data_IF_811375755715
#
_entry.id   IF_811375755715
#
_cell.length_a   1.000
_cell.length_b   1.000
_cell.length_c   1.000
_cell.angle_alpha   90.00
_cell.angle_beta   90.00
_cell.angle_gamma   90.00
#
_symmetry.space_group_name_H-M   'P 1'
#
loop_
_entity.id
_entity.type
_entity.pdbx_description
1 polymer ?
#
# COMPACT_ATOMS: atom_id res chain seq x y z
N UNK A 1 20.28 19.40 37.65
CA UNK A 1 19.85 18.15 38.66
C UNK A 1 18.47 17.99 39.09
N UNK A 2 17.28 19.34 39.16
CA UNK A 2 16.08 19.72 39.33
C UNK A 2 15.50 19.17 37.70
N UNK A 3 15.88 19.54 36.62
CA UNK A 3 15.36 19.22 35.47
C UNK A 3 15.49 17.54 35.42
N UNK A 4 16.46 17.01 35.74
CA UNK A 4 16.95 15.38 35.28
C UNK A 4 15.50 14.62 36.24
N UNK A 5 15.37 15.33 37.43
CA UNK A 5 14.70 14.34 38.58
C UNK A 5 13.07 14.62 38.03
N UNK A 6 13.05 15.87 36.97
CA UNK A 6 11.22 15.61 36.74
C UNK A 6 11.08 14.66 35.35
N UNK A 7 12.37 15.09 34.43
CA UNK A 7 12.56 13.68 33.58
C UNK A 7 12.09 12.78 33.71
N UNK A 8 12.85 12.22 35.08
CA UNK A 8 12.60 10.71 35.83
C UNK A 8 11.49 10.84 36.26
N UNK A 9 10.81 11.43 37.00
CA UNK A 9 9.42 11.65 37.46
C UNK A 9 8.22 11.46 36.13
N UNK A 10 8.63 11.97 35.10
CA UNK A 10 7.64 12.10 34.12
C UNK A 10 7.96 10.83 33.67
N UNK A 11 8.62 10.14 33.25
CA UNK A 11 9.21 8.69 32.83
C UNK A 11 8.82 7.81 33.60
N UNK A 12 8.58 7.67 35.14
CA UNK A 12 7.76 6.62 36.05
C UNK A 12 6.21 7.17 36.31
N UNK A 13 6.09 8.11 35.57
CA UNK A 13 3.81 8.11 35.67
C UNK A 13 3.81 8.19 34.26
N UNK A 14 4.20 7.98 32.97
CA UNK A 14 4.15 7.49 31.78
C UNK A 14 3.80 5.70 31.91
N UNK A 15 5.13 5.51 32.51
CA UNK A 15 5.18 4.05 32.81
C UNK A 15 3.77 3.46 33.78
N UNK A 16 3.57 4.15 34.99
CA UNK A 16 2.41 3.66 35.68
C UNK A 16 0.69 3.69 34.79
N UNK A 17 0.71 4.93 33.90
CA UNK A 17 -0.53 5.37 33.26
C UNK A 17 -0.58 4.27 32.18
N UNK A 18 1.09 3.81 31.63
CA UNK A 18 1.04 2.61 30.53
C UNK A 18 0.56 0.92 31.04
N UNK A 19 0.91 0.87 32.01
CA UNK A 19 0.49 0.07 32.92
C UNK A 19 -1.38 -0.36 33.20
N UNK A 20 -1.64 0.50 33.98
CA UNK A 20 -3.05 1.15 33.92
C UNK A 20 -3.92 0.52 32.66
N UNK A 21 -3.51 1.42 31.75
CA UNK A 21 -3.87 1.49 30.00
C UNK A 21 -4.04 -0.06 29.87
N UNK A 22 -2.67 -0.86 30.21
CA UNK A 22 -2.74 -2.00 29.42
C UNK A 22 -3.49 -3.43 30.27
N UNK A 23 -3.76 -2.94 31.71
CA UNK A 23 -4.65 -3.56 32.06
C UNK A 23 -5.94 -2.92 31.90
N UNK A 24 -6.77 -2.36 31.91
CA UNK A 24 -7.81 -1.79 31.34
C UNK A 24 -8.37 -1.86 29.98
N UNK A 25 -6.80 -1.83 28.97
CA UNK A 25 -7.65 -2.12 27.65
C UNK A 25 -7.67 -4.30 27.71
N UNK A 26 -7.07 -4.73 28.23
CA UNK A 26 -6.56 -6.06 28.57
C UNK A 26 -8.47 -6.58 28.78
N UNK A 27 -9.22 -6.26 29.94
CA UNK A 27 -10.10 -6.08 30.76
C UNK A 27 -11.20 -5.95 29.69
N UNK A 28 -11.31 -4.61 29.38
CA UNK A 28 -12.42 -4.07 28.32
C UNK A 28 -12.21 -5.46 26.62
N UNK A 29 -11.07 -5.46 26.31
CA UNK A 29 -11.01 -6.60 25.15
C UNK A 29 -11.74 -7.98 25.37
N UNK A 30 -11.71 -8.37 26.72
CA UNK A 30 -12.63 -9.70 27.37
C UNK A 30 -13.65 -9.33 27.45
N UNK A 31 -14.49 -7.96 27.69
CA UNK A 31 -15.76 -7.70 27.59
C UNK A 31 -16.29 -7.83 26.25
N UNK A 32 -15.68 -6.94 25.38
CA UNK A 32 -15.33 -6.68 24.11
C UNK A 32 -15.81 -7.93 23.07
N UNK A 33 -14.61 -9.14 23.61
CA UNK A 33 -15.21 -10.62 23.37
C UNK A 33 -16.79 -11.06 23.23
N UNK A 34 -17.00 -11.22 24.77
CA UNK A 34 -18.13 -11.57 24.91
C UNK A 34 -19.48 -10.76 23.79
N UNK A 35 -19.30 -10.04 24.49
CA UNK A 35 -20.24 -9.09 23.60
C UNK A 35 -20.50 -9.41 22.23
N UNK A 36 -18.97 -9.52 21.00
CA UNK A 36 -19.22 -9.96 20.19
C UNK A 36 -19.73 -11.60 19.74
N UNK A 37 -19.40 -12.32 21.20
CA UNK A 37 -20.02 -14.27 21.04
C UNK A 37 -21.55 -13.29 21.35
N UNK A 38 -22.06 -12.70 21.34
CA UNK A 38 -23.49 -12.58 22.08
C UNK A 38 -24.06 -12.06 20.66
N UNK A 39 -23.66 -11.04 20.19
CA UNK A 39 -24.09 -10.44 19.06
C UNK A 39 -24.27 -11.52 17.94
N UNK A 40 -23.26 -12.21 17.36
CA UNK A 40 -23.13 -13.19 16.60
C UNK A 40 -24.21 -14.15 17.09
N UNK A 41 -24.56 -14.55 18.16
CA UNK A 41 -25.50 -15.49 18.37
C UNK A 41 -26.76 -15.02 18.28
N UNK A 42 -27.36 -13.66 18.13
CA UNK A 42 -28.09 -13.20 18.13
C UNK A 42 -28.28 -13.05 16.27
N UNK A 43 -27.72 -12.69 15.70
CA UNK A 43 -27.73 -12.65 14.05
C UNK A 43 -27.90 -13.62 13.66
N UNK A 44 -27.44 -14.68 14.56
CA UNK A 44 -27.47 -16.21 13.99
C UNK A 44 -28.95 -16.39 14.05
N UNK A 45 -29.65 -16.21 15.13
CA UNK A 45 -30.62 -16.70 15.64
C UNK A 45 -31.64 -16.13 14.88
N UNK A 46 -31.92 -14.57 13.92
CA UNK A 46 -32.22 -13.79 13.44
C UNK A 46 -32.60 -14.25 12.05
N UNK A 47 -31.54 -14.96 11.88
CA UNK A 47 -31.43 -15.51 10.03
C UNK A 47 -32.17 -16.77 10.19
N UNK A 48 -31.87 -18.01 11.51
CA UNK A 48 -32.61 -18.95 11.64
C UNK A 48 -34.34 -18.88 11.75
N UNK A 49 -34.50 -17.70 12.48
CA UNK A 49 -35.56 -17.33 12.35
C UNK A 49 -36.34 -17.00 10.94
N UNK A 50 -35.73 -15.85 10.01
CA UNK A 50 -36.10 -15.89 9.43
C UNK A 50 -36.05 -16.83 8.07
N UNK A 51 -35.36 -18.34 8.39
CA UNK A 51 -35.35 -19.19 7.51
C UNK A 51 -36.29 -19.82 7.54
N UNK A 52 -36.91 -20.26 8.68
CA UNK A 52 -37.74 -20.63 9.26
C UNK A 52 -39.37 -20.28 9.28
N UNK A 53 -39.55 -18.69 8.75
CA UNK A 53 -40.61 -18.07 8.60
C UNK A 53 -40.70 -18.34 6.98
N UNK A 54 -39.71 -18.47 6.21
CA UNK A 54 -39.82 -18.27 4.58
C UNK A 54 -40.02 -19.37 4.29
N UNK A 55 -39.38 -20.74 5.18
CA UNK A 55 -40.31 -21.69 4.93
C UNK A 55 -41.24 -22.52 5.20
N UNK A 56 -41.85 -22.19 6.24
CA UNK A 56 -43.17 -22.59 6.30
C UNK A 56 -44.51 -21.95 6.31
N UNK A 57 -45.09 -22.01 4.83
CA UNK A 57 -46.22 -22.18 4.17
C UNK A 57 -47.33 -22.49 4.99
N UNK A 58 -47.22 -22.80 5.86
CA UNK A 58 -49.28 -23.22 7.02
C UNK A 58 -49.05 -21.78 7.75
N UNK A 59 -47.77 -20.93 7.73
CA UNK A 59 -48.25 -19.38 8.58
C UNK A 59 -49.28 -18.66 7.60
N UNK A 60 -50.48 -17.95 8.50
CA UNK A 60 -50.79 -16.98 8.17
C UNK A 60 -50.44 -15.73 7.52
N UNK A 61 -50.48 -15.67 6.12
CA UNK A 61 -49.68 -14.40 5.38
C UNK A 61 -49.22 -12.58 6.21
N UNK A 62 -50.97 -12.52 6.84
CA UNK A 62 -50.72 -11.37 7.72
C UNK A 62 -49.55 -11.47 8.84
N UNK A 63 -49.56 -12.79 9.23
CA UNK A 63 -48.98 -13.47 10.69
C UNK A 63 -47.11 -13.28 9.96
N UNK A 64 -47.37 -13.83 8.96
CA UNK A 64 -45.90 -13.64 8.30
C UNK A 64 -45.10 -12.26 8.10
N UNK A 65 -46.08 -11.79 7.41
CA UNK A 65 -45.42 -9.98 7.41
C UNK A 65 -45.00 -9.45 8.50
N UNK A 66 -46.14 -9.80 9.64
CA UNK A 66 -45.86 -9.09 11.07
C UNK A 66 -44.45 -9.38 11.71
N UNK A 67 -44.03 -10.78 11.45
CA UNK A 67 -42.63 -11.78 12.27
C UNK A 67 -41.21 -11.25 10.91
N UNK A 68 -41.72 -10.87 10.24
CA UNK A 68 -40.77 -10.44 9.06
C UNK A 68 -39.98 -8.71 9.64
N UNK A 69 -41.44 -7.83 9.54
CA UNK A 69 -41.22 -6.59 10.06
C UNK A 69 -40.61 -6.36 11.25
N UNK A 70 -40.76 -7.25 12.38
CA UNK A 70 -40.53 -7.81 13.40
C UNK A 70 -39.16 -7.87 13.70
N UNK A 71 -38.40 -9.31 12.59
CA UNK A 71 -36.97 -9.58 12.67
C UNK A 71 -36.32 -8.29 11.84
N UNK A 72 -36.89 -7.65 11.09
CA UNK A 72 -36.29 -6.44 10.37
C UNK A 72 -36.00 -5.44 11.17
N UNK A 73 -36.66 -4.94 11.85
CA UNK A 73 -36.24 -3.86 13.10
C UNK A 73 -35.06 -4.45 14.06
N UNK A 74 -35.52 -6.16 14.11
CA UNK A 74 -34.66 -6.11 15.81
C UNK A 74 -33.37 -6.64 14.56
N UNK A 75 -33.05 -6.89 13.48
CA UNK A 75 -31.81 -6.93 12.56
C UNK A 75 -31.04 -5.20 12.50
N UNK A 76 -32.02 -4.36 12.51
CA UNK A 76 -31.58 -3.02 12.02
C UNK A 76 -31.09 -2.18 13.44
N UNK A 77 -31.91 -2.53 14.67
CA UNK A 77 -31.24 -2.28 15.98
C UNK A 77 -29.62 -3.14 15.85
N UNK A 78 -29.37 -3.94 15.98
CA UNK A 78 -28.54 -4.78 15.63
C UNK A 78 -27.02 -4.38 14.87
N UNK A 79 -27.54 -4.22 13.39
CA UNK A 79 -26.58 -3.76 12.54
C UNK A 79 -26.60 -2.37 12.60
N UNK A 80 -27.03 -1.36 12.84
CA UNK A 80 -26.91 0.20 12.94
C UNK A 80 -27.19 0.64 14.00
N UNK A 81 -27.08 0.05 15.23
CA UNK A 81 -26.74 0.20 16.51
C UNK A 81 -25.57 0.09 17.33
N UNK A 82 -25.27 0.72 18.02
CA UNK A 82 -23.68 0.64 18.97
C UNK A 82 -23.25 -0.99 19.17
N UNK A 83 -23.87 -2.06 18.85
CA UNK A 83 -23.64 -3.35 18.86
C UNK A 83 -22.92 -3.65 17.12
N UNK A 84 -23.16 -2.84 16.52
CA UNK A 84 -22.63 -2.61 14.91
C UNK A 84 -20.68 -2.78 14.63
N UNK A 85 -20.57 -2.64 15.86
CA UNK A 85 -19.17 -2.75 16.53
C UNK A 85 -18.31 -3.98 16.86
N UNK A 86 -19.17 -4.52 17.03
CA UNK A 86 -19.09 -6.49 17.92
C UNK A 86 -19.81 -7.07 16.62
N UNK A 87 -20.00 -6.77 15.53
CA UNK A 87 -20.76 -7.60 14.57
C UNK A 87 -19.21 -7.97 13.62
N UNK A 88 -18.87 -9.11 13.14
CA UNK A 88 -17.84 -9.16 12.01
C UNK A 88 -18.28 -7.94 10.91
N UNK A 89 -16.99 -7.40 10.92
CA UNK A 89 -16.96 -6.16 10.04
C UNK A 89 -17.60 -6.46 8.75
N UNK A 90 -18.51 -5.92 7.77
CA UNK A 90 -18.59 -6.24 6.73
C UNK A 90 -17.47 -6.42 5.88
N UNK A 91 -17.47 -7.00 4.69
CA UNK A 91 -16.53 -7.48 3.94
C UNK A 91 -16.34 -6.14 2.95
N UNK A 92 -15.53 -5.67 2.94
CA UNK A 92 -14.62 -5.02 2.44
C UNK A 92 -15.61 -5.00 0.80
N UNK A 93 -15.51 -3.88 -0.14
CA UNK A 93 -16.04 -4.21 -1.43
C UNK A 93 -14.91 -4.75 -2.09
N UNK A 94 -15.18 -5.41 -2.88
CA UNK A 94 -13.82 -5.91 -3.63
C UNK A 94 -12.74 -4.89 -4.38
N UNK A 95 -13.67 -3.32 -5.20
CA UNK A 95 -12.37 -2.34 -4.96
C UNK A 95 -11.36 -2.16 -4.21
N UNK A 96 -12.09 -1.97 -2.81
CA UNK A 96 -11.24 -1.82 -2.05
C UNK A 96 -10.15 -2.78 -1.43
N UNK A 97 -10.71 -4.21 -1.28
CA UNK A 97 -9.85 -5.27 -1.21
C UNK A 97 -9.16 -5.38 -2.35
N UNK A 98 -9.33 -5.10 -3.50
CA UNK A 98 -8.40 -4.96 -4.69
C UNK A 98 -6.83 -3.91 -4.56
N UNK A 99 -7.08 -3.23 -3.67
CA UNK A 99 -6.45 -2.43 -3.35
C UNK A 99 -5.81 -2.68 -1.87
N UNK A 100 -7.03 -2.27 -0.96
CA UNK A 100 -5.68 -2.70 0.17
C UNK A 100 -5.74 -3.92 0.89
N UNK A 101 -6.02 -4.67 0.26
CA UNK A 101 -6.18 -6.32 1.00
C UNK A 101 -7.09 -6.89 1.69
N UNK A 102 -6.39 -7.67 2.67
CA UNK A 102 -8.18 -8.60 2.65
C UNK A 102 -8.36 -7.57 5.02
N UNK A 103 -7.80 -6.51 4.53
CA UNK A 103 -7.92 -5.63 6.15
C UNK A 103 -8.50 -4.95 5.89
N UNK A 104 -9.12 -4.07 6.97
CA UNK A 104 -10.22 -3.44 7.38
C UNK A 104 -9.99 -1.84 7.47
N UNK A 105 -9.91 -1.07 6.34
CA UNK A 105 -9.24 0.57 6.75
C UNK A 105 -9.09 1.25 7.86
N UNK A 106 -10.69 0.90 8.49
CA UNK A 106 -10.42 1.31 9.92
C UNK A 106 -9.96 0.51 10.80
N UNK A 107 -8.63 1.04 11.06
CA UNK A 107 -8.40 0.00 12.26
C UNK A 107 -8.14 0.66 13.81
N UNK A 108 -9.14 0.64 14.46
CA UNK A 108 -9.39 1.25 15.70
C UNK A 108 -8.76 0.32 16.56
N UNK A 109 -8.10 -0.69 16.68
CA UNK A 109 -7.74 -1.43 17.41
C UNK A 109 -6.29 -1.86 17.20
N UNK A 110 -5.15 -1.69 17.86
CA UNK A 110 -3.89 -1.93 17.78
C UNK A 110 -3.19 -3.43 17.11
N UNK A 111 -4.35 -4.14 17.35
CA UNK A 111 -3.92 -5.85 16.23
C UNK A 111 -4.12 -5.41 14.85
N UNK A 112 -5.41 -4.36 14.45
CA UNK A 112 -5.81 -4.45 13.29
C UNK A 112 -5.02 -3.56 12.32
N UNK A 113 -4.33 -2.31 13.17
CA UNK A 113 -3.25 -1.68 13.06
C UNK A 113 -2.29 -1.88 12.31
N UNK A 114 -1.34 -3.01 13.50
CA UNK A 114 -0.28 -3.79 13.13
C UNK A 114 -0.77 -4.61 11.91
N UNK A 115 -1.60 -5.31 11.42
CA UNK A 115 -2.03 -6.24 10.84
C UNK A 115 -2.06 -5.55 9.33
N UNK A 116 -2.45 -3.98 9.08
CA UNK A 116 -2.57 -3.02 7.77
C UNK A 116 -1.06 -3.03 8.21
N UNK A 117 -0.48 -2.69 8.68
CA UNK A 117 1.45 -2.99 8.95
C UNK A 117 2.06 -3.59 8.15
N UNK A 118 1.24 -4.76 8.09
CA UNK A 118 2.01 -6.50 8.18
C UNK A 118 1.60 -6.12 6.49
N UNK A 119 0.35 -6.04 6.05
CA UNK A 119 0.21 -6.08 4.66
C UNK A 119 0.64 -5.10 3.63
N UNK A 120 0.98 -3.79 4.52
CA UNK A 120 1.47 -3.29 3.44
C UNK A 120 3.28 -3.73 3.11
N UNK A 121 3.98 -4.24 4.40
CA UNK A 121 5.53 -4.56 4.36
C UNK A 121 5.47 -5.50 3.15
N UNK A 122 4.35 -6.94 3.61
CA UNK A 122 4.09 -7.78 2.57
C UNK A 122 3.97 -7.24 0.79
N UNK A 123 2.97 -6.15 0.65
CA UNK A 123 2.67 -5.71 -0.47
C UNK A 123 3.88 -5.38 -1.27
N UNK A 124 4.63 -4.82 -0.49
CA UNK A 124 5.85 -3.72 -0.61
C UNK A 124 6.87 -4.62 -1.59
N UNK A 125 7.38 -6.21 -0.16
CA UNK A 125 8.39 -6.70 -0.98
C UNK A 125 7.98 -7.42 -2.33
N UNK A 126 6.08 -7.82 -2.80
CA UNK A 126 6.07 -8.37 -4.00
C UNK A 126 5.80 -7.25 -4.48
N UNK A 127 5.98 -6.48 -4.58
CA UNK A 127 5.65 -4.98 -5.80
C UNK A 127 7.30 -5.21 -6.20
N UNK A 128 8.38 -4.99 -5.34
CA UNK A 128 9.72 -5.18 -5.79
C UNK A 128 10.39 -6.39 -6.17
N UNK A 129 9.89 -7.68 -5.82
CA UNK A 129 9.95 -8.28 -6.66
C UNK A 129 9.51 -8.35 -8.42
N UNK A 130 8.21 -7.83 -8.25
CA UNK A 130 7.69 -7.32 -9.52
C UNK A 130 8.60 -6.40 -10.48
N UNK A 131 9.08 -5.39 -9.82
CA UNK A 131 9.84 -4.37 -10.34
C UNK A 131 10.78 -4.70 -11.10
N UNK A 132 11.51 -5.54 -10.41
CA UNK A 132 12.53 -6.39 -11.05
C UNK A 132 12.20 -7.40 -11.98
N UNK A 133 11.35 -8.46 -11.62
CA UNK A 133 11.42 -9.34 -13.12
C UNK A 133 10.17 -9.10 -14.40
N UNK A 134 9.29 -8.29 -14.24
CA UNK A 134 8.67 -7.63 -14.90
C UNK A 134 9.23 -7.31 -16.01
N UNK A 135 10.01 -5.92 -15.30
CA UNK A 135 11.28 -5.54 -16.82
C UNK A 135 12.28 -6.70 -17.06
N UNK A 136 13.05 -7.30 -16.35
CA UNK A 136 13.54 -8.42 -16.72
C UNK A 136 12.79 -9.21 -17.93
N UNK A 137 11.96 -9.78 -17.75
CA UNK A 137 11.27 -10.75 -18.58
C UNK A 137 10.78 -9.76 -19.72
N UNK A 138 10.31 -8.51 -20.10
CA UNK A 138 10.49 -8.00 -21.14
C UNK A 138 11.54 -7.79 -21.85
N UNK A 139 12.43 -7.26 -21.40
CA UNK A 139 13.90 -7.75 -21.79
C UNK A 139 14.19 -8.31 -22.71
N UNK A 140 14.10 -9.96 -21.69
CA UNK A 140 14.83 -10.97 -22.37
C UNK A 140 13.89 -11.49 -23.37
N UNK A 141 12.68 -11.42 -23.74
CA UNK A 141 11.69 -11.30 -24.91
C UNK A 141 11.99 -10.44 -25.83
N UNK A 142 12.17 -9.51 -25.47
CA UNK A 142 12.76 -8.37 -26.86
C UNK A 142 14.09 -8.90 -27.18
N UNK A 143 14.22 -9.41 -26.80
CA UNK A 143 16.42 -10.33 -27.40
C UNK A 143 15.60 -11.36 -28.17
N UNK A 144 14.98 -11.85 -27.39
CA UNK A 144 15.19 -13.60 -27.70
C UNK A 144 13.75 -14.00 -28.83
N UNK A 145 12.97 -13.22 -29.04
CA UNK A 145 11.54 -13.49 -29.77
C UNK A 145 11.32 -12.33 -30.18
N UNK A 146 11.37 -11.13 -29.76
CA UNK A 146 11.00 -9.89 -30.86
C UNK A 146 11.89 -9.20 -31.29
N UNK A 147 12.96 -9.74 -31.69
CA UNK A 147 14.18 -9.31 -32.56
C UNK A 147 14.71 -7.78 -32.18
N UNK A 148 14.34 -7.38 -31.27
CA UNK A 148 15.12 -6.21 -30.53
C UNK A 148 14.04 -5.03 -30.68
N UNK A 149 12.25 -5.23 -30.49
CA UNK A 149 11.40 -4.67 -30.71
C UNK A 149 9.97 -5.31 -29.52
N UNK A 150 9.62 -4.47 -28.82
CA UNK A 150 8.84 -4.77 -27.47
C UNK A 150 7.21 -4.40 -28.38
N UNK A 151 6.35 -5.70 -28.44
CA UNK A 151 5.40 -5.16 -28.68
C UNK A 151 4.59 -3.88 -27.86
N UNK A 152 3.24 -3.88 -28.13
CA UNK A 152 2.44 -2.69 -27.69
C UNK A 152 1.82 -3.24 -26.26
N UNK A 153 1.57 -3.93 -26.14
CA UNK A 153 0.24 -4.88 -25.84
C UNK A 153 1.02 -5.20 -24.16
N UNK A 154 2.27 -5.91 -24.46
CA UNK A 154 3.36 -6.01 -23.08
C UNK A 154 4.03 -4.99 -22.21
N UNK A 155 3.98 -3.93 -23.22
CA UNK A 155 4.43 -2.71 -22.67
C UNK A 155 3.57 -2.01 -21.90
N UNK A 156 2.28 -2.09 -22.67
CA UNK A 156 0.93 -1.22 -22.16
C UNK A 156 0.86 -2.07 -20.94
N UNK A 157 0.81 -3.27 -20.87
CA UNK A 157 0.16 -3.76 -19.64
C UNK A 157 1.47 -3.95 -18.30
N UNK A 158 2.45 -3.51 -18.40
CA UNK A 158 3.40 -3.09 -17.77
C UNK A 158 2.98 -1.89 -17.14
N UNK A 159 2.81 -0.99 -18.05
CA UNK A 159 2.61 0.77 -17.58
C UNK A 159 0.83 0.56 -16.82
N UNK A 160 0.32 -0.28 -16.93
CA UNK A 160 -0.82 -0.35 -16.75
C UNK A 160 -0.98 -0.76 -15.06
N UNK A 161 0.46 -1.55 -14.57
CA UNK A 161 0.62 -2.45 -13.42
C UNK A 161 1.06 -1.32 -12.81
N UNK A 162 1.80 -0.20 -13.21
CA UNK A 162 2.91 0.41 -12.87
C UNK A 162 2.00 1.65 -12.25
N UNK A 163 0.64 1.95 -13.23
CA UNK A 163 -0.52 2.41 -12.27
C UNK A 163 -1.08 1.76 -11.74
N UNK A 164 -1.93 0.46 -11.48
CA UNK A 164 -1.98 0.02 -10.51
C UNK A 164 -1.31 -0.24 -9.15
N UNK A 165 0.17 -0.23 -9.17
CA UNK A 165 1.02 -0.02 -7.85
C UNK A 165 0.82 0.96 -7.47
N UNK A 166 1.20 2.08 -8.08
CA UNK A 166 0.99 3.35 -7.35
C UNK A 166 -0.06 3.67 -7.16
N UNK A 167 -1.20 3.76 -7.28
CA UNK A 167 -2.44 3.54 -6.35
C UNK A 167 -2.30 2.80 -5.30
N UNK A 168 -2.26 1.56 -5.19
CA UNK A 168 -2.16 0.75 -3.99
C UNK A 168 -1.01 1.38 -3.14
N UNK A 169 0.38 1.34 -3.43
CA UNK A 169 0.97 2.44 -2.62
C UNK A 169 0.45 3.71 -1.67
N UNK A 170 -0.20 4.69 -2.55
CA UNK A 170 -0.50 5.88 -2.30
C UNK A 170 -1.78 5.74 -1.27
N UNK A 171 -2.67 5.07 -1.66
CA UNK A 171 -3.73 4.37 -1.11
C UNK A 171 -3.70 3.42 0.82
N UNK A 172 -2.63 2.23 0.58
CA UNK A 172 -2.01 2.12 1.95
C UNK A 172 -1.47 3.01 2.98
N UNK A 173 -0.57 4.04 2.16
CA UNK A 173 0.69 4.27 2.97
C UNK A 173 -0.66 6.10 3.41
N UNK A 174 -1.70 6.21 2.89
CA UNK A 174 -2.63 7.26 3.24
C UNK A 174 -3.60 6.56 4.86
N UNK A 175 -3.50 5.24 4.19
CA UNK A 175 -4.37 4.56 5.29
C UNK A 175 -3.57 4.62 7.06
N UNK A 176 -1.89 4.18 6.57
CA UNK A 176 -0.77 3.99 7.70
C UNK A 176 -0.75 5.31 8.29
N UNK A 177 -1.03 6.18 7.71
CA UNK A 177 -0.71 7.90 8.12
C UNK A 177 -1.82 7.92 8.85
N UNK A 178 -2.73 7.71 8.20
CA UNK A 178 -4.84 7.59 9.12
C UNK A 178 -4.45 6.97 10.64
N UNK A 179 -3.31 6.16 10.65
CA UNK A 179 -3.75 5.52 11.61
C UNK A 179 -2.12 5.53 12.08
N UNK A 180 -1.63 7.05 12.34
CA UNK A 180 -0.47 7.14 13.33
C UNK A 180 1.03 6.78 12.82
N UNK A 181 1.04 6.86 11.41
CA UNK A 181 2.26 6.38 10.88
C UNK A 181 3.03 7.35 10.37
N UNK A 182 4.00 7.45 10.85
CA UNK A 182 4.74 8.82 10.33
C UNK A 182 5.31 8.80 8.84
N UNK A 183 4.38 9.03 7.99
CA UNK A 183 4.78 9.14 6.48
C UNK A 183 5.06 10.28 6.43
N UNK A 184 5.94 10.85 5.21
CA UNK A 184 5.87 12.35 4.79
C UNK A 184 5.02 12.55 3.67
N UNK A 185 4.41 13.67 3.85
CA UNK A 185 3.57 14.25 2.58
C UNK A 185 4.77 14.37 1.39
N UNK A 186 5.93 14.36 0.71
CA UNK A 186 6.46 14.17 -0.05
C UNK A 186 6.98 13.08 -0.79
N UNK A 187 6.66 12.55 -0.01
CA UNK A 187 6.91 10.48 -0.48
C UNK A 187 5.39 10.53 -1.43
N UNK A 188 4.36 10.64 -0.52
CA UNK A 188 3.08 10.64 -1.12
C UNK A 188 2.54 11.52 -2.49
N UNK A 189 3.25 12.27 -2.38
CA UNK A 189 3.24 13.26 -3.56
C UNK A 189 3.93 12.53 -4.87
N UNK A 190 5.08 11.95 -4.60
CA UNK A 190 5.94 11.35 -5.38
C UNK A 190 4.98 10.22 -5.97
N UNK A 191 4.28 9.25 -5.24
CA UNK A 191 3.30 8.28 -5.78
C UNK A 191 2.60 9.08 -6.76
N UNK A 192 1.67 9.88 -6.40
CA UNK A 192 0.99 10.43 -7.11
C UNK A 192 1.18 11.16 -8.59
N UNK A 193 2.52 11.73 -8.11
CA UNK A 193 3.29 12.16 -9.47
C UNK A 193 3.52 10.81 -10.57
N UNK A 194 3.89 9.38 -9.76
CA UNK A 194 4.65 8.42 -10.34
C UNK A 194 2.72 7.70 -11.23
N UNK A 195 1.51 7.88 -10.51
CA UNK A 195 0.24 7.74 -10.80
C UNK A 195 0.49 8.41 -12.47
N UNK A 196 -0.06 9.92 -12.20
CA UNK A 196 0.02 10.35 -13.31
C UNK A 196 0.83 10.40 -14.51
N UNK A 197 1.97 9.92 -14.43
CA UNK A 197 2.85 10.13 -15.46
C UNK A 197 2.77 8.31 -15.86
N UNK A 198 2.23 7.22 -15.37
CA UNK A 198 1.71 6.09 -15.58
C UNK A 198 0.78 6.23 -16.57
N UNK A 199 -0.43 7.17 -16.10
CA UNK A 199 -1.68 7.34 -16.32
C UNK A 199 -1.23 7.94 -17.88
N UNK A 200 -0.48 8.89 -18.41
CA UNK A 200 0.21 9.74 -19.31
C UNK A 200 0.69 8.77 -20.54
N UNK A 201 1.66 7.94 -19.28
CA UNK A 201 2.41 6.70 -20.46
C UNK A 201 1.51 5.77 -21.03
N UNK A 202 0.41 5.28 -20.13
CA UNK A 202 -0.80 4.48 -21.28
C UNK A 202 -1.29 5.04 -22.75
N UNK A 203 -1.52 6.13 -22.33
CA UNK A 203 -2.21 6.77 -23.75
C UNK A 203 -1.21 7.33 -25.22
N UNK A 204 0.06 6.69 -24.52
CA UNK A 204 1.13 6.83 -25.59
C UNK A 204 0.94 5.34 -26.36
N UNK A 205 0.43 5.57 -28.10
CA UNK A 205 0.36 4.67 -29.10
C UNK A 205 1.68 4.73 -29.31
N UNK A 206 2.14 3.13 -29.25
CA UNK A 206 3.61 2.32 -29.48
C UNK A 206 2.95 1.69 -31.41
N UNK A 207 2.98 2.90 -32.03
CA UNK A 207 2.78 2.59 -33.37
C UNK A 207 3.80 1.77 -33.86
N UNK A 208 3.51 0.51 -34.77
CA UNK A 208 4.51 -0.01 -35.26
C UNK A 208 4.91 0.39 -36.75
N UNK A 209 5.88 1.11 -36.70
CA UNK A 209 6.16 2.22 -37.90
C UNK A 209 7.62 1.09 -38.41
N UNK A 210 8.35 1.36 -39.50
CA UNK A 210 9.67 1.15 -39.71
C UNK A 210 10.42 1.90 -39.08
N UNK A 211 11.42 1.61 -38.27
CA UNK A 211 12.66 1.28 -37.07
C UNK A 211 12.03 1.70 -35.64
N UNK A 212 11.50 0.61 -35.58
CA UNK A 212 11.10 0.56 -34.41
C UNK A 212 11.88 -0.13 -32.59
N UNK A 213 13.14 -0.19 -33.64
CA UNK A 213 14.57 -0.22 -32.54
C UNK A 213 15.16 0.99 -31.87
N UNK A 214 14.75 1.90 -33.03
CA UNK A 214 15.28 3.38 -32.30
C UNK A 214 14.23 4.14 -31.70
N UNK A 215 13.03 3.87 -32.24
CA UNK A 215 11.82 4.99 -31.19
C UNK A 215 11.36 4.42 -30.17
N UNK A 216 11.97 2.89 -29.76
CA UNK A 216 11.73 2.41 -28.38
C UNK A 216 12.93 2.34 -27.93
N UNK A 217 14.23 3.07 -27.81
CA UNK A 217 15.08 3.00 -27.03
C UNK A 217 14.50 3.68 -25.67
N UNK A 218 13.89 4.84 -25.63
CA UNK A 218 13.63 5.50 -24.31
C UNK A 218 12.80 3.78 -23.67
N UNK A 219 12.05 3.32 -24.07
CA UNK A 219 11.22 2.20 -23.24
C UNK A 219 12.05 1.41 -22.79
N UNK A 220 13.11 1.19 -23.56
CA UNK A 220 14.50 -0.16 -23.51
C UNK A 220 14.95 0.22 -22.24
N UNK A 221 15.73 1.87 -22.20
CA UNK A 221 16.19 2.52 -20.96
C UNK A 221 15.78 2.73 -20.42
N UNK A 222 14.29 3.03 -20.10
CA UNK A 222 13.47 3.01 -18.87
C UNK A 222 12.82 1.55 -18.17
N UNK A 223 13.12 0.43 -18.75
CA UNK A 223 12.71 -1.10 -18.48
C UNK A 223 14.09 -1.54 -17.75
N UNK A 224 15.30 -0.98 -18.06
CA UNK A 224 16.87 -0.68 -17.54
C UNK A 224 17.00 -0.59 -16.21
N UNK A 225 16.26 0.89 -15.99
CA UNK A 225 16.39 1.26 -15.27
C UNK A 225 15.42 1.22 -13.66
N UNK A 226 13.96 0.49 -14.58
CA UNK A 226 13.06 -0.21 -13.40
C UNK A 226 13.67 -1.14 -13.26
N UNK A 227 14.15 -2.38 -13.64
CA UNK A 227 15.13 -3.04 -13.21
C UNK A 227 16.33 -2.54 -12.00
N UNK A 228 16.85 -1.73 -12.62
CA UNK A 228 17.64 -1.26 -11.17
C UNK A 228 17.22 -0.38 -9.97
N UNK A 229 16.05 -0.08 -10.28
CA UNK A 229 15.12 0.56 -8.82
C UNK A 229 14.48 -0.60 -8.12
N UNK A 230 13.81 -1.80 -9.16
CA UNK A 230 14.16 -3.15 -8.31
C UNK A 230 15.15 -3.26 -6.92
N UNK A 231 16.19 -4.15 -8.16
CA UNK A 231 17.07 -4.01 -7.03
C UNK A 231 17.46 -3.08 -5.44
N UNK A 232 17.11 -1.71 -5.90
CA UNK A 232 17.18 -0.50 -5.22
C UNK A 232 16.03 -0.58 -3.76
N UNK A 233 14.89 -1.08 -4.80
CA UNK A 233 13.46 -1.27 -3.81
C UNK A 233 13.74 -2.79 -2.90
N UNK A 234 14.15 -3.65 -3.32
CA UNK A 234 14.54 -4.88 -2.41
C UNK A 234 15.76 -4.87 -1.22
N UNK A 235 16.75 -3.97 -1.66
CA UNK A 235 17.82 -3.97 -0.61
C UNK A 235 17.43 -2.47 0.17
N UNK A 236 16.14 -1.52 -0.17
CA UNK A 236 16.52 -0.64 0.72
C UNK A 236 14.95 -1.47 1.79
N UNK A 237 14.04 -1.98 1.27
CA UNK A 237 12.95 -2.90 2.04
C UNK A 237 13.65 -3.71 2.86
N UNK A 238 14.99 -4.50 2.94
CA UNK A 238 15.51 -5.10 4.00
C UNK A 238 16.34 -4.39 4.59
N UNK A 239 17.36 -3.57 4.08
CA UNK A 239 18.45 -2.68 5.15
C UNK A 239 17.22 -1.90 6.29
N UNK A 240 16.64 -0.45 5.64
CA UNK A 240 15.85 0.58 6.34
C UNK A 240 14.94 -0.53 7.20
N UNK A 241 13.99 -1.68 7.08
CA UNK A 241 13.21 -2.44 7.45
C UNK A 241 13.80 -2.79 8.89
N UNK A 242 14.75 -3.45 8.53
CA UNK A 242 15.49 -3.83 10.36
C UNK A 242 15.78 -3.04 10.83
N UNK A 243 16.42 -2.12 10.24
CA UNK A 243 16.94 -0.70 11.24
C UNK A 243 15.60 -0.17 12.04
N UNK A 244 14.33 -0.19 10.91
CA UNK A 244 13.59 0.40 11.44
C UNK A 244 13.05 -0.41 13.08
N UNK A 245 13.21 -2.07 12.92
CA UNK A 245 12.94 -2.59 14.08
C UNK A 245 13.65 -2.42 15.17
N UNK A 246 15.19 -2.32 15.06
CA UNK A 246 15.93 -2.27 15.79
C UNK A 246 15.61 -1.12 16.81
N UNK A 247 15.33 0.17 15.86
CA UNK A 247 14.66 1.72 16.55
C UNK A 247 13.53 1.54 17.54
N UNK A 248 12.53 0.70 16.95
CA UNK A 248 11.21 0.05 17.56
C UNK A 248 11.58 -0.33 19.25
N UNK A 249 12.31 -1.56 18.64
CA UNK A 249 12.93 -2.06 20.30
C UNK A 249 14.01 -1.94 20.93
N UNK A 250 14.72 -0.47 20.78
CA UNK A 250 14.89 0.95 21.66
C UNK A 250 14.14 1.75 22.06
N UNK A 251 12.81 1.83 21.35
CA UNK A 251 11.82 3.26 21.85
C UNK A 251 12.22 4.38 21.33
N UNK A 252 12.85 4.35 19.94
CA UNK A 252 13.73 5.95 19.35
C UNK A 252 12.56 5.41 18.04
N UNK A 253 11.59 5.06 17.61
CA UNK A 253 10.59 4.99 16.80
C UNK A 253 9.23 4.24 16.95
N UNK A 254 8.20 4.17 16.70
CA UNK A 254 7.14 4.37 16.64
C UNK A 254 6.82 2.87 16.19
N UNK A 255 5.87 2.52 16.92
CA UNK A 255 5.63 0.86 16.31
C UNK A 255 4.97 1.09 15.08
N UNK A 256 4.05 2.15 14.62
CA UNK A 256 3.43 2.13 13.72
C UNK A 256 4.07 2.74 12.71
N UNK A 257 5.36 2.86 12.60
CA UNK A 257 6.21 3.56 11.90
C UNK A 257 6.42 2.82 10.72
N UNK A 258 6.57 2.94 9.36
CA UNK A 258 7.13 2.53 8.28
C UNK A 258 8.43 2.84 7.65
N UNK A 259 8.92 2.03 6.58
CA UNK A 259 9.98 2.44 5.85
C UNK A 259 9.61 3.56 5.05
N UNK A 260 10.60 4.81 5.49
CA UNK A 260 10.24 5.52 4.34
C UNK A 260 11.67 6.41 3.85
N UNK A 261 11.80 6.78 2.79
CA UNK A 261 13.43 7.25 1.70
C UNK A 261 14.05 8.06 3.04
N UNK A 262 13.85 8.64 4.16
CA UNK A 262 14.35 9.75 4.61
C UNK A 262 14.71 8.96 6.45
N UNK A 263 14.26 8.08 6.57
CA UNK A 263 14.10 7.37 8.11
C UNK A 263 15.54 6.45 8.49
N UNK A 264 16.38 6.53 7.39
CA UNK A 264 17.52 5.82 6.95
C UNK A 264 18.79 7.00 7.35
N UNK A 265 18.58 8.53 7.02
CA UNK A 265 19.65 9.40 7.37
C UNK A 265 19.75 9.12 9.05
N UNK A 266 20.77 8.77 9.53
CA UNK A 266 21.75 9.36 10.48
C UNK A 266 23.39 9.49 10.24
N UNK A 267 23.94 10.46 10.33
CA UNK A 267 24.86 10.17 10.37
C UNK A 267 26.28 8.93 10.24
N UNK A 268 26.61 8.80 8.98
CA UNK A 268 27.87 7.74 8.59
C UNK A 268 27.48 6.33 8.21
N UNK A 269 26.35 6.23 8.65
CA UNK A 269 26.01 5.01 7.60
C UNK A 269 25.14 4.11 6.64
N UNK A 270 25.53 4.96 5.46
CA UNK A 270 24.12 4.75 4.19
C UNK A 270 24.88 4.86 2.90
N UNK A 271 26.48 3.91 3.35
CA UNK A 271 27.48 3.64 2.54
C UNK A 271 26.90 2.59 1.43
N UNK A 272 25.95 1.83 1.94
CA UNK A 272 25.60 0.90 0.60
C UNK A 272 24.54 1.47 -0.11
N UNK A 273 23.95 1.97 0.53
CA UNK A 273 22.27 2.45 -0.40
C UNK A 273 22.57 3.85 -0.94
N UNK A 274 23.36 4.85 -0.74
CA UNK A 274 24.39 5.74 -1.35
C UNK A 274 24.76 5.69 -2.70
N UNK A 275 25.70 4.87 -2.73
CA UNK A 275 26.51 4.80 -4.71
C UNK A 275 24.95 4.27 -5.26
N UNK A 276 24.24 3.50 -4.84
CA UNK A 276 22.88 2.48 -5.38
C UNK A 276 22.09 3.92 -6.19
N UNK A 277 21.61 4.31 -4.99
CA UNK A 277 20.95 5.45 -5.56
C UNK A 277 21.61 6.42 -6.21
N UNK A 278 22.54 7.05 -6.10
CA UNK A 278 23.73 8.30 -6.90
C UNK A 278 23.62 7.45 -8.12
N UNK A 279 24.56 6.23 -8.56
CA UNK A 279 24.42 5.26 -9.94
C UNK A 279 22.90 5.68 -10.68
N UNK A 280 21.77 5.04 -9.87
CA UNK A 280 20.66 5.21 -10.35
C UNK A 280 20.08 6.76 -10.97
N UNK A 281 20.19 7.49 -9.89
CA UNK A 281 20.07 9.15 -10.38
C UNK A 281 20.50 9.52 -11.87
N UNK A 282 21.99 9.02 -11.91
CA UNK A 282 23.20 8.94 -12.91
C UNK A 282 22.88 8.38 -14.21
N UNK A 283 22.30 7.14 -14.23
CA UNK A 283 22.39 6.49 -14.68
C UNK A 283 20.57 7.01 -15.81
N UNK A 284 19.67 7.37 -14.73
CA UNK A 284 18.77 8.04 -15.41
C UNK A 284 18.81 9.15 -16.01
N UNK A 285 19.42 10.36 -15.63
CA UNK A 285 20.18 11.82 -16.23
C UNK A 285 20.55 11.32 -17.51
N UNK A 286 21.58 10.52 -17.74
CA UNK A 286 22.41 9.75 -19.02
C UNK A 286 21.22 9.19 -20.31
N UNK A 287 20.66 8.62 -19.46
CA UNK A 287 19.26 8.08 -20.10
C UNK A 287 18.34 9.13 -20.94
N UNK A 288 17.70 10.03 -19.78
CA UNK A 288 17.24 11.12 -20.30
C UNK A 288 17.81 11.66 -21.41
N UNK A 289 19.06 12.11 -21.17
CA UNK A 289 20.02 13.10 -21.92
C UNK A 289 19.83 12.30 -23.67
N UNK A 290 20.18 11.12 -23.69
CA UNK A 290 20.34 9.83 -24.84
C UNK A 290 19.29 10.37 -25.56
N UNK A 291 17.80 10.20 -24.93
CA UNK A 291 16.64 10.30 -25.34
C UNK A 291 16.18 11.96 -25.72
N UNK A 292 16.49 12.90 -25.03
CA UNK A 292 16.31 14.22 -25.26
C UNK A 292 17.48 14.50 -27.28
N UNK A 293 18.44 14.20 -26.39
CA UNK A 293 19.56 14.22 -28.26
C UNK A 293 18.79 13.40 -28.83
N UNK A 294 18.37 12.35 -29.17
CA UNK A 294 17.86 11.47 -29.94
C UNK A 294 16.61 12.26 -30.35
N UNK A 295 16.12 13.24 -30.33
CA UNK A 295 14.53 13.58 -30.16
C UNK A 295 14.35 14.70 -31.46
N UNK A 296 15.38 15.10 -31.50
CA UNK A 296 16.06 16.73 -32.40
C UNK A 296 16.88 16.33 -33.76
N UNK A 297 15.70 15.77 -34.70
CA UNK A 297 16.65 15.86 -35.80
C UNK A 297 16.52 17.15 -36.39
N UNK A 298 17.51 17.77 -36.61
CA UNK A 298 17.48 18.98 -37.22
C UNK A 298 17.56 20.19 -37.44
N UNK A 299 17.44 21.23 -35.86
CA UNK A 299 17.37 22.40 -35.75
C UNK A 299 19.19 23.14 -35.35
N UNK A 300 20.00 21.95 -34.76
CA UNK A 300 21.21 22.27 -34.29
C UNK A 300 22.32 22.50 -35.01
N UNK A 301 22.36 23.12 -36.53
CA UNK A 301 23.95 22.56 -37.23
C UNK A 301 23.38 23.65 -38.41
N UNK A 302 22.59 24.83 -38.29
CA UNK A 302 22.66 26.07 -39.13
C UNK A 302 22.96 27.35 -38.75
N UNK A 303 23.22 27.74 -37.55
CA UNK A 303 23.89 28.99 -36.66
C UNK A 303 25.02 28.73 -36.51
N UNK A 304 26.33 28.50 -37.59
CA UNK A 304 27.58 28.59 -37.13
C UNK A 304 28.33 28.48 -38.25
N UNK A 305 27.12 29.24 -39.72
CA UNK A 305 28.52 29.31 -40.46
C UNK A 305 27.09 30.50 -41.44
N UNK A 306 27.28 31.53 -40.99
CA UNK A 306 26.79 33.05 -41.97
C UNK A 306 26.45 34.29 -40.87
#
# INVERSE_FOLDING_TARGET
MEVEEEVKQIIDEVKELHDSAASFISSSSQQELSLRQKASAVDSSIRRLHSTIVSNKNLDPKLVEKLEEDLHRARCMLVDGETSSFLPSKPQGRFVRMFCGPVNVRALRKDVQLKVKEEYNRYRDKTALLFLFFPATLLILRSYYWGGCLPAFPVQLYEAWLLFLYAGLAMRENILRANGSDIRPWWLYHHYCAMAMALVSLTWEIKGQPNCVQKQRGVHLFLQWAMMQGVAMLLQNRYQRQRLYTRIALGKAKRMDVVWGETAGVDGQLWLLCPILFILQVYFSHSRGIVFNGSIPGIGRQILIQ
#
